data_IF_849369271467
#
_entry.id   IF_849369271467
#
_cell.length_a   1.000
_cell.length_b   1.000
_cell.length_c   1.000
_cell.angle_alpha   90.00
_cell.angle_beta   90.00
_cell.angle_gamma   90.00
#
_symmetry.space_group_name_H-M   'P 1'
#
loop_
_entity.id
_entity.type
_entity.pdbx_description
1 polymer ?
#
# COMPACT_ATOMS: atom_id res chain seq x y z
N UNK A 1 -12.85 -8.01 14.42
CA UNK A 1 -12.19 -7.78 12.90
C UNK A 1 -12.26 -9.16 12.33
N UNK A 2 -12.55 -10.47 13.51
CA UNK A 2 -12.50 -11.88 12.64
C UNK A 2 -14.08 -11.75 11.93
N UNK A 3 -13.79 -12.19 10.36
CA UNK A 3 -14.62 -12.06 9.76
C UNK A 3 -14.75 -11.10 8.96
N UNK A 4 -14.05 -10.12 8.87
CA UNK A 4 -13.90 -8.96 8.01
C UNK A 4 -13.42 -8.87 7.04
N UNK A 5 -13.26 -8.58 6.09
CA UNK A 5 -12.80 -8.86 4.46
C UNK A 5 -11.54 -7.87 4.50
N UNK A 6 -10.18 -7.80 3.72
CA UNK A 6 -9.33 -7.02 3.75
C UNK A 6 -9.12 -6.97 2.09
N UNK A 7 -9.73 -6.02 1.06
CA UNK A 7 -8.16 -6.04 0.08
C UNK A 7 -7.47 -5.18 -0.30
N UNK A 8 -6.35 -5.78 -0.71
CA UNK A 8 -4.94 -5.16 -0.48
C UNK A 8 -4.63 -5.20 -1.93
N UNK A 9 -3.59 -4.21 -2.36
CA UNK A 9 -3.43 -4.43 -3.89
C UNK A 9 -1.95 -4.83 -4.16
N UNK A 10 -1.49 -5.67 -4.68
CA UNK A 10 -0.25 -6.12 -5.03
C UNK A 10 0.36 -7.28 -4.08
N UNK A 11 0.09 -7.98 -3.46
CA UNK A 11 0.17 -8.79 -2.43
C UNK A 11 0.86 -10.18 -2.35
N UNK A 12 1.99 -10.32 -3.35
CA UNK A 12 2.25 -11.65 -4.07
C UNK A 12 3.53 -11.54 -2.95
N UNK A 13 4.46 -10.52 -2.86
CA UNK A 13 5.60 -10.14 -2.23
C UNK A 13 6.10 -8.93 -1.26
N UNK A 14 6.71 -8.77 -0.59
CA UNK A 14 7.17 -7.43 0.18
C UNK A 14 6.30 -6.82 0.92
N UNK A 15 5.55 -5.60 1.22
CA UNK A 15 5.00 -5.37 2.40
C UNK A 15 3.52 -5.71 2.09
N UNK A 16 2.76 -5.53 0.93
CA UNK A 16 1.59 -6.52 0.22
C UNK A 16 1.12 -7.93 0.97
N UNK A 17 2.76 -8.05 0.75
CA UNK A 17 2.34 -9.77 1.18
C UNK A 17 2.52 -9.71 2.80
N UNK A 18 3.05 -8.75 3.59
CA UNK A 18 3.43 -8.98 4.95
C UNK A 18 1.71 -8.33 5.77
N UNK A 19 1.26 -7.62 4.83
CA UNK A 19 0.27 -6.97 5.35
C UNK A 19 -1.03 -8.45 5.15
N UNK A 20 -1.19 -8.94 3.83
CA UNK A 20 -1.90 -10.22 3.73
C UNK A 20 -1.73 -11.41 4.81
N UNK A 21 -0.74 -11.26 5.41
CA UNK A 21 -0.59 -12.29 6.32
C UNK A 21 -0.51 -11.93 7.97
N UNK A 22 -0.62 -10.53 8.11
CA UNK A 22 -0.73 -9.96 9.14
C UNK A 22 -2.50 -9.87 9.57
N UNK A 23 -2.74 -9.86 8.19
CA UNK A 23 -4.13 -9.44 8.59
C UNK A 23 -5.01 -11.13 8.64
N UNK A 24 -4.36 -11.94 8.09
CA UNK A 24 -5.19 -13.62 8.12
C UNK A 24 -4.79 -13.93 9.23
N UNK A 25 -3.46 -13.72 10.04
CA UNK A 25 -3.66 -13.92 11.47
C UNK A 25 -4.61 -13.54 12.82
N UNK A 26 -5.09 -12.17 11.81
CA UNK A 26 -6.04 -12.35 12.96
C UNK A 26 -6.88 -12.56 12.18
N UNK A 27 -7.76 -13.46 11.93
CA UNK A 27 -9.01 -14.18 11.55
C UNK A 27 -9.64 -12.72 10.31
N UNK A 28 -8.45 -12.32 9.57
CA UNK A 28 -9.44 -11.55 8.53
C UNK A 28 -9.50 -12.23 6.85
N UNK A 29 -10.84 -12.83 6.72
CA UNK A 29 -10.24 -12.52 4.91
C UNK A 29 -9.73 -12.09 4.10
N UNK A 30 -8.97 -12.19 3.15
CA UNK A 30 -7.79 -11.54 2.58
C UNK A 30 -8.32 -11.87 1.09
N UNK A 31 -8.57 -10.51 0.21
CA UNK A 31 -9.00 -10.53 -1.22
C UNK A 31 -7.96 -9.92 -2.02
N UNK A 32 -6.70 -10.18 -2.34
CA UNK A 32 -5.51 -9.69 -2.73
C UNK A 32 -5.34 -9.46 -4.22
N UNK A 33 -4.44 -8.82 -5.03
CA UNK A 33 -4.42 -8.56 -6.47
C UNK A 33 -2.89 -8.99 -6.38
N UNK A 34 -2.80 -9.05 -7.53
CA UNK A 34 -1.79 -9.61 -8.50
C UNK A 34 -1.44 -9.15 -10.01
N UNK A 35 0.01 -9.01 -10.89
CA UNK A 35 -0.38 -8.29 -12.00
C UNK A 35 -0.26 -9.49 -12.45
N UNK A 36 0.67 -10.77 -12.76
CA UNK A 36 1.64 -11.19 -13.85
C UNK A 36 1.76 -12.53 -13.32
N UNK A 37 1.90 -12.59 -12.45
CA UNK A 37 2.11 -14.47 -11.47
C UNK A 37 1.07 -14.52 -10.32
N UNK A 38 0.24 -15.34 -11.76
CA UNK A 38 -1.07 -16.09 -11.07
C UNK A 38 -0.97 -17.37 -10.17
N UNK A 39 0.38 -18.17 -10.66
CA UNK A 39 0.94 -19.31 -9.92
C UNK A 39 0.99 -19.12 -8.33
N UNK A 40 2.11 -18.17 -8.30
CA UNK A 40 2.27 -17.67 -7.24
C UNK A 40 1.28 -17.25 -6.22
N UNK A 41 0.77 -16.35 -6.84
CA UNK A 41 -0.72 -15.72 -6.36
C UNK A 41 -1.84 -16.83 -5.56
N UNK A 42 -2.14 -17.98 -6.29
CA UNK A 42 -3.11 -19.02 -5.79
C UNK A 42 -2.33 -19.55 -4.49
N UNK A 43 -0.76 -19.86 -4.69
CA UNK A 43 0.10 -20.72 -3.81
C UNK A 43 -0.41 -20.04 -2.34
N UNK A 44 -0.12 -18.51 -2.91
CA UNK A 44 -0.22 -17.26 -1.45
C UNK A 44 -1.44 -17.49 -0.98
N UNK A 45 -2.77 -17.64 -1.78
CA UNK A 45 -4.24 -17.79 -0.94
C UNK A 45 -4.32 -18.94 -0.46
N UNK A 46 -3.84 -20.00 -1.06
CA UNK A 46 -3.86 -21.12 -0.32
C UNK A 46 -3.20 -21.70 0.72
N UNK A 47 -2.11 -20.89 0.62
CA UNK A 47 -1.42 -21.04 2.33
C UNK A 47 -1.86 -20.23 3.38
N UNK A 48 -2.64 -19.09 2.88
CA UNK A 48 -3.19 -18.40 4.17
C UNK A 48 -4.58 -18.85 4.85
N UNK A 49 -5.50 -19.59 3.77
CA UNK A 49 -6.32 -20.73 3.98
C UNK A 49 -5.69 -21.85 4.38
N UNK A 50 -5.15 -22.52 4.58
CA UNK A 50 -4.19 -23.74 4.91
C UNK A 50 -4.41 -23.15 6.55
N UNK A 51 -2.95 -22.11 6.37
CA UNK A 51 -2.55 -21.84 8.01
C UNK A 51 -3.14 -21.13 8.77
N UNK A 52 -4.49 -20.37 8.51
CA UNK A 52 -5.00 -19.45 9.25
C UNK A 52 -6.29 -19.48 9.59
N UNK A 53 -7.51 -20.63 8.66
CA UNK A 53 -8.65 -20.75 8.67
C UNK A 53 -9.63 -19.50 8.24
N UNK A 54 -9.06 -19.08 7.21
CA UNK A 54 -9.96 -17.69 6.22
C UNK A 54 -10.31 -17.99 5.80
N UNK A 55 -10.57 -17.49 4.86
CA UNK A 55 -11.22 -17.03 2.92
C UNK A 55 -9.90 -15.97 2.39
N UNK A 56 -9.22 -16.68 1.92
CA UNK A 56 -8.31 -15.89 0.77
C UNK A 56 -8.69 -15.99 -0.84
N UNK A 57 -8.42 -15.31 -1.42
CA UNK A 57 -8.38 -15.24 -2.72
C UNK A 57 -8.01 -14.11 -3.60
N UNK A 58 -7.23 -14.36 -4.83
CA UNK A 58 -6.44 -13.87 -5.54
C UNK A 58 -7.20 -13.20 -7.00
N UNK A 59 -6.72 -11.70 -7.53
CA UNK A 59 -7.35 -11.34 -8.70
C UNK A 59 -6.15 -10.64 -9.67
N UNK A 60 -6.41 -10.74 -10.54
CA UNK A 60 -6.04 -9.92 -11.67
C UNK A 60 -6.21 -8.79 -11.52
N UNK A 61 -4.79 -7.45 -11.58
CA UNK A 61 -5.25 -5.84 -11.50
C UNK A 61 -4.20 -5.60 -12.00
N UNK A 62 -4.40 -4.10 -13.20
CA UNK A 62 -3.06 -3.99 -13.91
C UNK A 62 -2.96 -2.46 -13.23
N UNK A 63 -2.86 -2.14 -12.40
CA UNK A 63 -2.89 -0.42 -11.94
C UNK A 63 -2.44 0.58 -12.94
N UNK A 64 -2.11 0.32 -13.70
CA UNK A 64 -1.85 1.22 -15.18
C UNK A 64 -3.23 1.55 -16.03
N UNK A 65 -3.64 0.21 -15.68
CA UNK A 65 -5.30 1.01 -15.83
C UNK A 65 -6.05 0.68 -14.72
N UNK A 66 -6.46 1.38 -13.75
CA UNK A 66 -7.53 1.83 -12.81
C UNK A 66 -8.81 1.38 -13.15
N UNK A 67 -9.35 1.47 -13.83
CA UNK A 67 -11.05 0.89 -14.47
C UNK A 67 -11.13 -0.56 -14.13
N UNK A 68 -9.67 -1.55 -14.29
CA UNK A 68 -9.63 -3.01 -13.96
C UNK A 68 -9.94 -3.07 -12.92
N UNK A 69 -9.84 -2.22 -11.80
CA UNK A 69 -10.62 -2.53 -10.39
C UNK A 69 -12.17 -2.47 -10.27
N UNK A 70 -12.77 -1.94 -11.51
CA UNK A 70 -14.47 -2.34 -11.25
C UNK A 70 -14.56 -4.02 -11.90
N UNK A 71 -13.67 -4.43 -12.69
CA UNK A 71 -14.19 -5.73 -13.24
C UNK A 71 -13.57 -6.58 -11.77
N UNK A 72 -12.38 -6.11 -11.53
CA UNK A 72 -11.99 -6.84 -10.12
C UNK A 72 -12.61 -6.72 -9.07
N UNK A 73 -13.55 -5.82 -8.84
CA UNK A 73 -14.43 -6.10 -7.73
C UNK A 73 -15.72 -6.96 -7.76
N UNK A 74 -15.97 -6.87 -9.39
CA UNK A 74 -17.54 -7.66 -9.89
C UNK A 74 -17.01 -9.33 -9.55
N UNK A 75 -15.61 -9.44 -9.90
CA UNK A 75 -15.37 -10.95 -9.90
C UNK A 75 -15.32 -11.24 -8.21
N UNK A 76 -14.63 -10.22 -7.23
CA UNK A 76 -14.74 -10.08 -5.66
C UNK A 76 -15.95 -10.62 -5.04
N UNK A 77 -17.40 -10.06 -5.51
CA UNK A 77 -18.69 -9.91 -5.08
C UNK A 77 -19.16 -11.10 -5.09
N UNK A 78 -18.38 -11.90 -6.06
CA UNK A 78 -18.91 -13.56 -6.24
C UNK A 78 -18.50 -14.53 -5.24
N UNK A 79 -16.75 -13.70 -4.18
CA UNK A 79 -16.29 -14.63 -3.06
C UNK A 79 -16.71 -13.89 -1.81
N UNK A 80 -16.56 -12.90 -2.00
CA UNK A 80 -17.13 -12.15 -0.22
C UNK A 80 -18.17 -11.57 -0.04
N UNK A 81 -18.94 -11.85 0.83
CA UNK A 81 -20.03 -10.81 0.91
C UNK A 81 -19.80 -9.48 1.84
N UNK A 82 -18.62 -9.20 1.93
CA UNK A 82 -18.47 -7.47 2.29
C UNK A 82 -16.87 -7.20 1.90
N UNK A 83 -16.65 -5.75 2.30
CA UNK A 83 -15.23 -5.36 2.39
C UNK A 83 -15.52 -3.96 3.21
N UNK A 84 -14.27 -4.15 4.00
CA UNK A 84 -13.66 -3.67 5.23
C UNK A 84 -13.04 -2.74 5.44
N UNK A 85 -12.22 -3.40 4.94
CA UNK A 85 -10.87 -2.85 4.68
C UNK A 85 -10.29 -2.83 3.52
N UNK A 86 -9.50 -1.42 2.71
CA UNK A 86 -8.73 -1.63 1.05
C UNK A 86 -7.59 -0.80 1.52
N UNK A 87 -6.59 -1.33 1.26
CA UNK A 87 -5.07 -1.18 1.24
C UNK A 87 -4.45 -1.05 -0.36
N UNK A 88 -4.52 0.35 -0.93
CA UNK A 88 -3.51 0.79 -1.65
C UNK A 88 -2.02 0.67 -1.62
N UNK A 89 -1.54 -0.33 -2.16
CA UNK A 89 0.01 -1.05 -1.69
C UNK A 89 0.89 -0.84 -3.09
N UNK A 90 -0.04 -1.48 -4.11
CA UNK A 90 0.66 -2.05 -5.39
C UNK A 90 1.39 -0.82 -6.10
N UNK A 91 2.65 -0.93 -6.53
CA UNK A 91 3.46 0.05 -7.14
C UNK A 91 4.17 -0.15 -8.82
N UNK A 92 4.38 0.31 -9.52
CA UNK A 92 4.96 -0.39 -10.71
C UNK A 92 6.73 0.45 -10.71
N UNK A 93 7.22 -0.44 -11.36
CA UNK A 93 8.88 -0.31 -10.95
C UNK A 93 9.37 -0.96 -12.64
N UNK A 94 10.83 -1.12 -12.93
CA UNK A 94 11.37 -1.03 -14.01
C UNK A 94 10.53 -0.66 -15.04
N UNK A 95 10.88 -1.09 -16.06
CA UNK A 95 10.52 -0.30 -17.77
C UNK A 95 9.18 0.81 -17.53
N UNK A 96 7.98 0.17 -17.01
CA UNK A 96 7.10 1.35 -16.52
C UNK A 96 7.41 2.57 -16.05
N UNK A 97 8.49 3.09 -15.16
CA UNK A 97 8.91 4.16 -14.58
C UNK A 97 9.69 4.64 -15.36
N UNK A 98 10.16 3.84 -16.22
CA UNK A 98 10.99 4.79 -16.94
C UNK A 98 10.90 6.38 -17.18
N UNK A 99 11.69 7.31 -17.26
CA UNK A 99 11.68 8.72 -17.30
C UNK A 99 10.66 9.57 -15.90
N UNK A 100 10.19 8.70 -14.93
CA UNK A 100 9.99 9.08 -13.80
C UNK A 100 10.48 8.83 -12.31
N UNK A 101 11.55 7.95 -12.84
CA UNK A 101 12.65 7.90 -12.07
C UNK A 101 14.39 8.17 -12.09
N UNK A 102 14.95 8.98 -12.06
CA UNK A 102 16.29 9.67 -12.08
C UNK A 102 16.39 11.37 -11.62
N UNK A 103 17.29 11.72 -11.94
CA UNK A 103 17.66 13.00 -11.83
C UNK A 103 16.65 14.12 -12.20
N UNK A 104 16.56 15.34 -11.93
CA UNK A 104 15.40 16.29 -12.49
C UNK A 104 15.64 16.41 -13.56
N UNK A 105 16.81 16.47 -14.22
CA UNK A 105 17.11 16.95 -15.59
C UNK A 105 16.57 15.55 -16.89
N UNK A 106 16.24 14.81 -16.05
CA UNK A 106 16.22 13.30 -17.37
C UNK A 106 14.56 13.13 -17.02
N UNK A 107 13.73 14.23 -15.91
CA UNK A 107 12.23 13.73 -15.78
C UNK A 107 11.57 13.73 -17.19
N UNK A 108 10.60 12.85 -17.68
CA UNK A 108 9.94 12.49 -18.73
C UNK A 108 8.39 12.70 -18.39
N UNK A 109 7.56 13.70 -19.05
CA UNK A 109 5.83 13.35 -18.43
C UNK A 109 5.56 12.16 -18.76
N UNK A 110 5.65 11.30 -19.79
CA UNK A 110 5.60 9.87 -19.98
C UNK A 110 5.86 8.87 -18.47
N UNK A 111 7.33 8.79 -18.26
CA UNK A 111 7.25 8.34 -16.63
C UNK A 111 6.39 8.69 -15.50
N UNK A 112 6.41 10.18 -15.56
CA UNK A 112 5.69 10.97 -14.45
C UNK A 112 4.23 10.63 -14.32
N UNK A 113 3.52 10.53 -15.68
CA UNK A 113 2.17 10.37 -15.59
C UNK A 113 2.30 8.68 -15.59
N UNK A 114 2.70 7.27 -15.71
CA UNK A 114 2.74 6.45 -15.62
C UNK A 114 2.71 6.47 -13.60
N UNK A 115 3.28 6.98 -13.32
CA UNK A 115 3.70 7.03 -11.56
C UNK A 115 2.57 7.35 -10.98
N UNK A 116 2.15 8.79 -11.72
CA UNK A 116 0.75 9.39 -11.33
C UNK A 116 -0.38 8.33 -10.94
N UNK A 117 -0.99 7.82 -12.41
CA UNK A 117 -1.65 7.09 -12.73
C UNK A 117 -1.59 5.62 -11.84
N UNK A 118 -0.45 5.15 -11.99
CA UNK A 118 -0.45 3.65 -10.51
C UNK A 118 -0.64 4.50 -8.89
N UNK A 119 -0.44 5.40 -8.82
CA UNK A 119 0.08 5.67 -7.06
C UNK A 119 -1.46 6.47 -7.37
N UNK A 120 -2.07 7.50 -7.59
CA UNK A 120 -3.17 8.24 -7.32
C UNK A 120 -4.62 8.24 -8.39
N UNK A 121 -4.42 7.89 -9.47
CA UNK A 121 -5.61 7.80 -9.79
C UNK A 121 -5.93 5.70 -9.82
N UNK A 122 -4.94 4.68 -9.59
CA UNK A 122 -5.46 3.44 -8.96
C UNK A 122 -5.75 3.85 -7.52
N UNK A 123 -5.37 4.97 -6.58
CA UNK A 123 -5.75 4.75 -5.46
C UNK A 123 -7.10 5.35 -5.83
N UNK A 124 -7.69 6.24 -5.74
CA UNK A 124 -9.00 6.87 -6.18
C UNK A 124 -10.29 6.02 -6.86
N UNK A 125 -9.66 5.43 -8.28
CA UNK A 125 -10.88 4.24 -7.88
C UNK A 125 -11.01 2.99 -7.39
N UNK A 126 -9.78 2.17 -6.91
CA UNK A 126 -10.17 1.32 -6.01
C UNK A 126 -10.60 1.66 -4.43
N UNK A 127 -9.98 2.87 -4.29
CA UNK A 127 -11.26 3.31 -3.02
C UNK A 127 -12.47 3.96 -3.19
N UNK A 128 -12.71 4.43 -4.49
CA UNK A 128 -14.04 4.15 -4.94
C UNK A 128 -15.45 3.04 -4.49
N UNK A 129 -14.31 2.01 -5.14
CA UNK A 129 -14.81 0.58 -5.53
C UNK A 129 -15.14 0.19 -4.05
N UNK A 130 -14.04 0.41 -3.00
CA UNK A 130 -13.75 -0.05 -1.74
C UNK A 130 -15.06 0.69 -1.24
N UNK A 131 -15.36 1.85 -1.45
CA UNK A 131 -16.63 2.52 -0.30
C UNK A 131 -17.74 2.27 -1.07
N UNK A 132 -18.01 1.53 -1.89
CA UNK A 132 -19.40 1.58 -2.26
C UNK A 132 -19.93 -0.08 -1.46
N UNK A 133 -18.98 -0.67 -1.07
CA UNK A 133 -18.89 -1.86 -0.63
C UNK A 133 -18.94 -1.51 0.82
N UNK A 134 -18.33 -1.14 1.73
CA UNK A 134 -18.10 -0.94 2.77
C UNK A 134 -19.46 -0.02 3.74
N UNK A 135 -20.30 0.98 2.62
CA UNK A 135 -21.26 1.60 2.87
C UNK A 135 -22.01 0.77 3.47
N UNK A 136 -22.01 0.14 2.59
CA UNK A 136 -23.30 -1.52 2.63
C UNK A 136 -23.42 -2.45 3.88
N UNK A 137 -22.19 -2.15 4.68
CA UNK A 137 -21.68 -2.87 6.01
C UNK A 137 -21.40 -1.78 6.92
N UNK A 138 -21.25 -1.00 7.08
CA UNK A 138 -21.87 0.42 7.97
C UNK A 138 -20.33 1.04 7.80
N UNK A 139 -19.51 0.98 7.47
CA UNK A 139 -18.68 1.77 7.20
C UNK A 139 -17.30 1.08 6.90
N UNK A 140 -15.96 0.97 7.14
CA UNK A 140 -14.59 0.62 7.10
C UNK A 140 -12.99 1.62 7.11
N UNK A 141 -12.37 1.28 6.90
CA UNK A 141 -10.70 1.63 6.63
C UNK A 141 -10.17 1.56 5.17
N UNK A 142 -9.66 2.58 4.65
CA UNK A 142 -9.07 2.47 3.69
C UNK A 142 -7.52 3.07 3.96
N UNK A 143 -6.54 3.00 3.35
CA UNK A 143 -5.13 2.97 3.63
C UNK A 143 -4.31 3.15 2.47
N UNK A 144 -3.68 4.24 2.15
CA UNK A 144 -2.88 4.51 0.86
C UNK A 144 -1.21 4.41 1.58
N UNK A 145 -0.66 3.30 0.59
CA UNK A 145 0.49 3.40 0.77
C UNK A 145 1.81 4.80 0.80
N UNK A 146 2.08 5.26 1.42
CA UNK A 146 3.31 6.92 1.03
C UNK A 146 4.75 6.30 1.04
N UNK A 147 5.56 7.32 1.26
CA UNK A 147 6.94 6.97 1.68
C UNK A 147 7.65 8.49 2.04
N UNK A 148 8.10 8.18 3.11
CA UNK A 148 9.02 9.60 3.57
C UNK A 148 9.68 10.18 2.26
N UNK A 149 10.12 9.93 1.07
CA UNK A 149 10.33 10.41 -0.02
C UNK A 149 9.69 11.99 -0.71
N UNK A 150 8.29 12.14 0.02
CA UNK A 150 7.99 13.08 -0.13
C UNK A 150 7.73 14.21 0.82
N UNK A 151 8.78 14.00 1.75
CA UNK A 151 9.27 14.89 3.46
C UNK A 151 10.60 15.18 2.64
N UNK A 152 11.24 14.38 2.46
CA UNK A 152 12.87 14.44 2.31
C UNK A 152 13.74 13.98 0.77
N UNK A 153 14.79 14.43 0.60
CA UNK A 153 15.57 14.37 -0.45
C UNK A 153 15.50 12.74 -0.83
N UNK A 154 15.00 12.35 -1.77
CA UNK A 154 15.97 10.64 -2.20
C UNK A 154 16.20 10.98 -3.30
N UNK A 155 17.85 10.79 -3.59
CA UNK A 155 18.43 10.87 -4.95
C UNK A 155 17.45 10.02 -5.89
N UNK A 156 16.96 10.71 -7.04
CA UNK A 156 16.35 9.82 -8.11
C UNK A 156 14.97 9.85 -7.96
N UNK A 157 14.43 10.06 -7.34
CA UNK A 157 13.13 9.58 -6.79
C UNK A 157 12.23 10.89 -6.91
N UNK A 158 12.31 11.70 -7.31
CA UNK A 158 11.41 12.81 -7.77
C UNK A 158 10.00 12.76 -8.27
N UNK A 159 10.23 11.51 -9.22
CA UNK A 159 8.65 11.01 -9.28
C UNK A 159 8.15 10.70 -8.73
N UNK A 160 8.59 9.59 -8.01
CA UNK A 160 8.03 9.07 -7.11
C UNK A 160 7.39 9.38 -5.79
N UNK A 161 8.32 10.53 -5.19
CA UNK A 161 8.06 11.74 -4.14
C UNK A 161 6.68 12.61 -4.27
N UNK A 162 7.02 13.04 -5.25
CA UNK A 162 5.86 13.92 -6.02
C UNK A 162 4.47 13.19 -6.14
N UNK A 163 4.46 12.10 -6.77
CA UNK A 163 3.22 11.56 -6.63
C UNK A 163 2.49 10.86 -5.19
N UNK A 164 3.71 10.77 -3.95
CA UNK A 164 3.52 10.48 -2.79
C UNK A 164 2.82 11.74 -2.17
N UNK A 165 3.16 12.54 -2.17
CA UNK A 165 2.61 13.95 -1.82
C UNK A 165 1.19 14.40 -2.05
N UNK A 166 1.14 13.53 -4.12
CA UNK A 166 -0.18 14.19 -4.26
C UNK A 166 -1.39 12.89 -3.51
N UNK A 167 -0.97 11.54 -3.68
CA UNK A 167 -1.86 10.81 -2.85
C UNK A 167 -1.75 11.29 -1.05
N UNK A 168 -1.31 11.60 -0.82
CA UNK A 168 -1.54 12.37 1.07
C UNK A 168 -2.48 13.08 1.18
N UNK A 169 -2.51 14.47 -0.10
CA UNK A 169 -3.42 15.22 -0.16
C UNK A 169 -5.11 14.10 -0.66
N UNK A 170 -4.41 13.52 -1.71
CA UNK A 170 -6.01 12.72 -2.27
C UNK A 170 -6.87 11.88 -0.73
N UNK A 171 -5.77 11.90 -0.24
CA UNK A 171 -6.34 10.64 1.41
C UNK A 171 -7.18 12.29 2.35
N UNK A 172 -6.55 13.35 2.26
CA UNK A 172 -7.23 14.17 2.80
C UNK A 172 -8.83 14.48 2.63
N UNK A 173 -8.94 14.88 1.62
CA UNK A 173 -10.00 14.98 0.45
C UNK A 173 -11.12 13.56 0.46
N UNK A 174 -10.60 12.35 0.32
CA UNK A 174 -11.54 11.19 0.76
C UNK A 174 -11.99 11.06 2.03
N UNK A 175 -10.92 10.92 2.72
CA UNK A 175 -11.39 11.36 5.28
C UNK A 175 -12.82 11.65 4.67
N UNK A 176 -12.78 13.35 4.43
CA UNK A 176 -13.13 14.42 4.49
C UNK A 176 -14.68 13.76 3.76
N UNK A 177 -14.65 13.17 2.36
CA UNK A 177 -16.16 13.20 1.64
C UNK A 177 -16.67 11.64 2.32
N UNK A 178 -15.67 10.71 2.82
CA UNK A 178 -15.99 9.42 3.03
C UNK A 178 -16.74 9.53 4.75
N UNK A 179 -16.49 10.09 5.33
CA UNK A 179 -16.50 10.33 6.61
C UNK A 179 -18.51 10.10 7.02
N UNK A 180 -18.81 10.90 6.30
CA UNK A 180 -20.29 10.12 6.29
C UNK A 180 -20.52 8.55 6.09
N UNK A 181 -20.21 7.79 5.34
CA UNK A 181 -20.17 6.84 4.96
C UNK A 181 -19.69 5.52 6.68
N UNK A 182 -19.06 6.47 7.82
CA UNK A 182 -18.22 5.98 8.75
C UNK A 182 -17.22 5.31 7.85
N UNK A 183 -16.55 6.08 7.07
CA UNK A 183 -14.94 5.09 6.43
C UNK A 183 -14.42 5.71 6.82
N UNK A 184 -13.01 5.61 7.21
CA UNK A 184 -11.52 6.09 7.65
C UNK A 184 -11.00 5.77 6.91
N UNK A 185 -9.93 7.02 6.27
CA UNK A 185 -9.16 7.16 5.11
C UNK A 185 -8.03 7.58 5.36
N UNK A 186 -6.67 7.05 5.72
CA UNK A 186 -5.69 7.25 6.21
C UNK A 186 -4.46 7.12 5.34
N UNK A 187 -2.85 7.30 5.25
CA UNK A 187 -1.70 7.12 4.73
C UNK A 187 -0.70 6.34 6.00
N UNK A 188 0.09 5.85 5.30
CA UNK A 188 1.10 4.73 6.05
C UNK A 188 2.54 5.38 5.53
N UNK A 189 3.41 5.88 5.72
CA UNK A 189 4.20 6.43 5.14
C UNK A 189 5.57 5.96 5.40
N UNK A 190 5.90 5.00 5.07
CA UNK A 190 7.38 3.56 4.96
C UNK A 190 8.34 4.64 4.92
N UNK A 191 10.07 4.51 5.96
CA UNK A 191 10.76 4.85 5.50
C UNK A 191 11.94 3.60 4.46
N UNK A 192 13.00 3.93 4.21
CA UNK A 192 13.58 2.15 3.50
C UNK A 192 13.12 1.30 3.98
N UNK A 193 12.10 0.23 3.53
CA UNK A 193 11.81 -1.24 4.18
C UNK A 193 12.80 -2.03 3.08
N UNK A 194 13.26 -3.47 4.19
CA UNK A 194 14.21 -4.37 3.91
C UNK A 194 13.13 -5.46 2.39
N UNK A 195 13.32 -5.34 1.79
CA UNK A 195 12.11 -5.89 0.31
C UNK A 195 13.32 -6.06 -1.00
N UNK A 196 12.63 -7.30 -1.65
CA UNK A 196 13.33 -7.44 -2.58
C UNK A 196 13.69 -6.42 -3.60
N UNK A 197 12.23 -5.56 -3.86
CA UNK A 197 12.32 -4.36 -4.54
C UNK A 197 13.91 -3.35 -4.17
N UNK A 198 13.64 -3.61 -2.71
CA UNK A 198 14.98 -2.71 -2.32
C UNK A 198 16.32 -3.50 -2.85
N UNK A 199 16.12 -4.48 -2.55
CA UNK A 199 17.87 -5.63 -2.62
C UNK A 199 17.82 -5.67 -4.47
N UNK A 200 17.06 -4.69 -5.48
CA UNK A 200 17.39 -5.00 -6.35
C UNK A 200 18.10 -3.69 -6.51
N UNK A 201 18.59 -3.04 -5.82
CA UNK A 201 19.13 -1.73 -6.25
C UNK A 201 20.50 -1.89 -6.14
N UNK A 202 21.17 -1.54 -6.79
CA UNK A 202 22.90 -1.73 -6.99
C UNK A 202 23.55 -1.26 -5.43
N UNK A 203 23.27 -0.39 -5.22
CA UNK A 203 23.57 0.10 -3.37
C UNK A 203 22.76 -0.03 -2.70
N UNK A 204 22.10 -1.40 -2.60
CA UNK A 204 21.34 -1.59 -1.25
C UNK A 204 22.02 -1.71 0.03
N UNK A 205 23.17 -1.95 0.07
CA UNK A 205 24.60 -1.92 1.05
C UNK A 205 24.19 -0.89 1.53
N UNK A 206 24.51 0.32 0.39
CA UNK A 206 25.19 1.46 1.18
C UNK A 206 23.74 2.07 1.54
N UNK A 207 22.14 2.02 1.33
CA UNK A 207 21.18 2.46 1.70
C UNK A 207 20.67 1.77 3.16
N UNK A 208 21.49 0.38 3.07
CA UNK A 208 21.32 -0.37 4.00
C UNK A 208 22.00 0.19 5.25
N UNK A 209 23.23 0.28 4.87
CA UNK A 209 23.99 1.01 6.13
C UNK A 209 23.75 2.23 6.54
N UNK A 210 23.58 3.10 5.73
CA UNK A 210 23.06 4.71 5.93
C UNK A 210 21.57 4.56 6.79
N UNK A 211 20.56 3.83 6.25
CA UNK A 211 19.51 3.25 7.45
C UNK A 211 19.83 3.43 8.33
N UNK A 212 20.38 1.97 8.57
CA UNK A 212 20.51 1.53 10.27
C UNK A 212 21.08 2.85 11.08
N UNK A 213 22.34 3.59 10.58
CA UNK A 213 23.18 4.25 10.83
C UNK A 213 22.39 5.75 11.47
N UNK A 214 21.29 6.13 10.55
CA UNK A 214 20.46 7.11 10.97
C UNK A 214 18.86 6.65 11.95
N UNK A 215 18.61 5.66 11.97
CA UNK A 215 17.68 5.04 12.73
C UNK A 215 17.82 5.21 14.32
N UNK A 216 17.38 5.96 14.92
CA UNK A 216 17.00 5.61 16.07
C UNK A 216 16.94 4.54 17.34
N UNK A 217 16.48 3.08 16.19
CA UNK A 217 16.31 1.86 16.60
C UNK A 217 17.69 0.92 16.14
N UNK A 218 18.47 1.50 15.57
CA UNK A 218 19.43 0.72 15.33
C UNK A 218 19.22 -0.43 13.94
N UNK A 219 17.77 -0.57 13.62
CA UNK A 219 17.80 -1.58 12.41
C UNK A 219 17.15 -0.81 11.03
N UNK A 220 17.31 -1.63 10.20
CA UNK A 220 16.41 -1.38 9.08
C UNK A 220 14.98 -1.79 9.15
N UNK A 221 13.90 -1.03 9.01
CA UNK A 221 12.52 -1.48 8.86
C UNK A 221 12.34 -2.40 8.52
N UNK A 222 11.22 -3.80 8.75
CA UNK A 222 10.81 -4.68 7.94
C UNK A 222 9.47 -4.54 7.19
N UNK A 223 9.06 -5.56 6.36
CA UNK A 223 7.41 -5.13 5.91
C UNK A 223 6.58 -5.95 7.06
N UNK A 224 6.81 -6.23 7.89
CA UNK A 224 6.03 -6.85 9.32
C UNK A 224 5.63 -4.83 9.76
N UNK A 225 6.96 -4.30 10.17
CA UNK A 225 6.57 -3.15 10.84
C UNK A 225 5.67 -2.72 9.89
N UNK A 226 5.20 -2.25 9.06
CA UNK A 226 4.72 -1.33 8.25
C UNK A 226 3.26 -1.99 8.23
N UNK A 227 2.96 -3.85 8.17
CA UNK A 227 1.75 -4.19 8.26
C UNK A 227 1.01 -4.37 9.81
N UNK A 228 2.09 -3.86 10.22
CA UNK A 228 1.25 -3.90 12.38
C UNK A 228 0.83 -2.43 12.15
N UNK A 229 1.00 -1.10 11.42
CA UNK A 229 0.69 0.13 11.48
C UNK A 229 -0.75 0.16 10.74
N UNK A 230 -0.65 -0.74 9.57
CA UNK A 230 -1.45 -1.06 8.51
C UNK A 230 -3.04 -1.27 9.77
N UNK A 231 -2.56 -2.27 10.13
CA UNK A 231 -3.70 -3.30 10.63
C UNK A 231 -4.08 -2.60 12.29
N UNK A 232 -3.24 -1.47 12.55
CA UNK A 232 -3.70 -1.14 13.99
C UNK A 232 -4.44 0.06 13.30
N UNK A 233 -4.48 0.92 12.09
CA UNK A 233 -5.16 1.84 11.24
C UNK A 233 -6.74 1.07 11.31
N UNK A 234 -6.60 0.05 10.74
CA UNK A 234 -7.66 -0.41 10.72
C UNK A 234 -8.44 -0.88 11.37
N UNK A 235 -7.83 -1.19 13.15
CA UNK A 235 -8.85 -1.60 13.81
C UNK A 235 -9.54 -0.39 14.60
N UNK A 236 -10.47 -1.42 15.52
CA UNK A 236 -11.10 0.15 16.43
C UNK A 236 -10.34 0.73 17.40
N UNK A 237 -9.34 0.66 17.23
CA UNK A 237 -8.21 1.24 18.32
C UNK A 237 -8.27 2.66 17.57
N UNK A 238 -8.07 2.41 16.03
CA UNK A 238 -8.06 3.81 15.88
C UNK A 238 -9.35 4.26 15.03
N UNK A 239 -10.57 4.57 15.61
CA UNK A 239 -11.66 4.73 15.60
C UNK A 239 -11.67 6.24 15.33
N UNK A 240 -10.91 7.26 16.05
CA UNK A 240 -10.76 8.56 15.74
C UNK A 240 -9.88 9.40 14.94
N UNK A 241 -9.12 7.95 13.90
CA UNK A 241 -7.83 8.74 13.32
C UNK A 241 -8.40 8.60 11.67
N UNK A 242 -8.81 9.61 11.54
CA UNK A 242 -8.72 9.81 9.63
C UNK A 242 -7.91 11.01 9.65
N UNK A 243 -7.61 11.26 8.11
CA UNK A 243 -6.87 12.00 7.00
C UNK A 243 -5.56 12.35 7.58
N UNK A 244 -4.97 11.09 8.40
CA UNK A 244 -3.77 11.17 8.75
C UNK A 244 -2.77 10.36 7.55
N UNK A 245 -1.92 11.07 7.99
CA UNK A 245 -0.22 10.41 7.44
C UNK A 245 0.73 9.92 8.64
N UNK A 246 0.60 8.23 8.72
CA UNK A 246 1.11 7.86 9.90
C UNK A 246 2.59 7.15 9.48
N UNK A 247 3.86 8.19 9.82
CA UNK A 247 5.36 7.72 9.57
C UNK A 247 6.15 6.51 10.20
N UNK A 248 6.26 5.76 9.37
CA UNK A 248 6.31 4.56 9.46
C UNK A 248 8.44 4.40 8.97
N UNK A 249 8.98 4.93 10.04
CA UNK A 249 10.33 4.68 9.22
C UNK A 249 11.59 4.64 10.15
N UNK A 250 11.46 4.30 11.84
CA UNK A 250 12.34 4.12 13.24
C UNK A 250 12.76 5.64 13.02
N UNK A 251 12.55 6.07 12.72
CA UNK A 251 12.77 7.82 13.35
C UNK A 251 14.25 8.46 12.19
N UNK A 252 14.37 7.27 10.88
CA UNK A 252 15.21 7.76 10.05
C UNK A 252 15.24 9.44 9.56
N UNK A 253 13.42 9.78 9.02
CA UNK A 253 13.37 11.15 8.69
C UNK A 253 13.79 12.44 9.18
N UNK A 254 13.82 12.34 10.88
CA UNK A 254 14.00 13.03 12.00
C UNK A 254 15.71 13.36 12.14
N UNK A 255 16.51 12.38 11.88
CA UNK A 255 17.75 12.39 12.01
C UNK A 255 18.12 13.44 10.62
N UNK A 256 19.13 14.34 10.80
CA UNK A 256 20.06 15.11 10.38
C UNK A 256 21.16 14.34 9.61
N UNK A 257 21.75 14.26 8.54
CA UNK A 257 22.96 13.54 8.43
C UNK A 257 24.13 14.67 8.99
N UNK A 258 24.78 15.19 10.09
CA UNK A 258 25.81 15.81 10.09
C UNK A 258 26.86 15.24 9.76
#
# INVERSE_FOLDING_TARGET
>A
MRGNTLVVSGATKGIGKAIAYKFAQNGINVAFTYNSNKEEAEKIAKDLEDKYKIKARCYALNILEPETYKDMYKELDKDFDRVDYFISNAMIYGRAVVGGYGKFMRLKPRGMNNIYTATVNAFVIGAQEAAKRMEKVGGGSIISMSSTGNLTYIENYAGHGTNKAAVEAMVKYAATELGEMNIRVNAVSGGPIDTDALKAFTNYEEVKAKTIALSPLSKMGQPEDIAGACLFLCSPDASWITAQTLVVDGGTSFQSAC
#
